data_IF_404199349037
#
_entry.id   IF_404199349037
#
_cell.length_a   1.000
_cell.length_b   1.000
_cell.length_c   1.000
_cell.angle_alpha   90.00
_cell.angle_beta   90.00
_cell.angle_gamma   90.00
#
_symmetry.space_group_name_H-M   'P 1'
#
loop_
_entity.id
_entity.type
_entity.pdbx_description
1 polymer ?
#
# COMPACT_ATOMS: atom_id res chain seq x y z
N UNK A 1 8.40 -12.40 -24.46
CA UNK A 1 8.57 -11.36 -25.20
C UNK A 1 8.10 -10.45 -23.88
N UNK A 2 9.62 -10.26 -23.05
CA UNK A 2 9.56 -9.41 -21.71
C UNK A 2 9.24 -8.08 -22.45
N UNK A 3 8.78 -7.28 -21.95
CA UNK A 3 8.01 -6.03 -22.53
C UNK A 3 8.69 -5.43 -21.07
N UNK A 4 9.75 -5.35 -21.21
CA UNK A 4 10.75 -4.38 -19.52
C UNK A 4 10.62 -3.08 -20.73
N UNK A 5 9.92 -1.90 -20.00
CA UNK A 5 10.48 -0.62 -20.55
C UNK A 5 11.71 -0.54 -20.12
N UNK A 6 12.76 -0.66 -19.60
CA UNK A 6 14.01 -0.99 -19.44
C UNK A 6 14.55 -1.22 -20.58
N UNK A 7 14.21 -2.19 -21.46
CA UNK A 7 14.53 -2.06 -22.79
C UNK A 7 14.44 -0.68 -23.91
N UNK A 8 13.32 -0.84 -24.05
CA UNK A 8 12.98 0.60 -24.67
C UNK A 8 13.80 1.99 -24.04
N UNK A 9 14.41 2.61 -22.83
CA UNK A 9 14.86 3.26 -22.81
C UNK A 9 16.64 3.17 -22.90
N UNK A 10 17.00 1.72 -23.11
CA UNK A 10 18.32 1.68 -24.09
C UNK A 10 18.02 1.75 -25.66
N UNK A 11 17.17 1.19 -26.17
CA UNK A 11 16.90 1.77 -27.32
C UNK A 11 16.60 2.88 -27.77
N UNK A 12 16.10 3.96 -26.58
CA UNK A 12 16.23 5.13 -26.97
C UNK A 12 17.42 6.47 -26.20
N UNK A 13 18.60 5.04 -26.15
CA UNK A 13 19.86 5.81 -25.38
C UNK A 13 19.20 6.44 -23.74
N UNK A 14 18.51 6.18 -23.14
CA UNK A 14 18.37 7.22 -22.53
C UNK A 14 19.10 6.60 -21.22
N UNK A 15 19.80 7.39 -20.52
CA UNK A 15 20.76 6.85 -19.13
C UNK A 15 19.67 6.58 -18.29
N UNK A 16 20.52 5.16 -18.09
CA UNK A 16 20.04 4.67 -17.05
C UNK A 16 20.83 4.02 -16.02
N UNK A 17 20.26 3.23 -14.68
CA UNK A 17 21.22 2.39 -13.55
C UNK A 17 21.23 1.17 -14.36
N UNK A 18 22.04 0.60 -14.19
CA UNK A 18 22.35 -1.14 -15.54
C UNK A 18 22.07 -2.04 -14.45
N UNK A 19 22.07 -1.96 -13.35
CA UNK A 19 21.46 -2.59 -12.11
C UNK A 19 20.70 -1.77 -11.56
N UNK A 20 18.90 -1.58 -12.36
CA UNK A 20 17.93 -0.73 -11.10
C UNK A 20 17.42 -2.01 -10.53
N UNK A 21 16.91 -1.74 -9.48
CA UNK A 21 15.78 -2.87 -8.80
C UNK A 21 15.21 -1.85 -7.96
N UNK A 22 13.73 -2.28 -8.00
CA UNK A 22 12.67 -1.20 -7.65
C UNK A 22 12.19 -1.33 -6.33
N UNK A 23 12.45 -2.40 -5.43
CA UNK A 23 12.57 -1.83 -3.77
C UNK A 23 13.68 -1.47 -3.59
N UNK A 24 15.03 -1.94 -3.91
CA UNK A 24 15.92 -0.87 -3.04
C UNK A 24 16.02 0.77 -3.59
N UNK A 25 15.14 0.74 -4.76
CA UNK A 25 15.95 2.03 -5.37
C UNK A 25 14.76 3.14 -4.24
N UNK A 26 13.19 2.56 -4.51
CA UNK A 26 12.48 3.36 -3.40
C UNK A 26 12.28 3.07 -1.83
N UNK A 27 12.80 2.11 -1.69
CA UNK A 27 12.53 1.88 -0.13
C UNK A 27 14.17 2.05 0.66
N UNK A 28 14.31 2.80 2.07
CA UNK A 28 15.40 2.40 2.51
C UNK A 28 15.04 1.11 3.56
N UNK A 29 16.74 0.88 3.39
CA UNK A 29 16.49 -0.61 4.44
C UNK A 29 15.94 -0.18 5.60
N UNK A 30 16.13 0.81 6.27
CA UNK A 30 15.32 1.29 7.82
C UNK A 30 13.68 0.19 7.54
N UNK A 31 12.74 1.39 6.72
CA UNK A 31 11.88 1.65 6.07
C UNK A 31 11.31 0.37 6.71
N UNK A 32 12.24 -1.05 5.57
CA UNK A 32 12.27 -2.51 5.31
C UNK A 32 12.13 -2.98 6.82
N UNK A 33 12.86 -3.19 7.40
CA UNK A 33 13.41 -3.45 8.80
C UNK A 33 11.90 -3.00 9.44
N UNK A 34 11.67 -1.52 9.46
CA UNK A 34 10.24 -1.86 10.54
C UNK A 34 8.71 -2.48 9.88
N UNK A 35 8.76 -2.43 8.69
CA UNK A 35 8.06 -3.16 7.83
C UNK A 35 7.80 -4.67 8.89
N UNK A 36 9.12 -5.36 8.37
CA UNK A 36 9.33 -6.55 8.91
C UNK A 36 9.16 -6.86 10.41
N UNK A 37 9.03 -5.88 11.12
CA UNK A 37 8.96 -5.68 12.52
C UNK A 37 7.68 -5.54 12.87
N UNK A 38 6.72 -4.81 11.90
CA UNK A 38 5.25 -5.03 12.06
C UNK A 38 4.45 -5.99 11.18
N UNK A 39 5.20 -7.05 10.90
CA UNK A 39 4.92 -7.99 10.41
C UNK A 39 4.98 -8.73 8.57
N UNK A 40 5.08 -7.58 8.16
CA UNK A 40 5.31 -7.82 6.42
C UNK A 40 6.40 -8.85 6.29
N UNK A 41 6.27 -10.01 5.40
CA UNK A 41 7.32 -10.82 4.88
C UNK A 41 8.77 -10.05 4.21
N UNK A 42 9.57 -10.61 4.89
CA UNK A 42 10.81 -9.88 4.07
C UNK A 42 11.69 -10.80 3.02
N UNK A 43 10.32 -11.15 1.98
CA UNK A 43 10.84 -11.65 0.63
C UNK A 43 10.94 -10.28 -0.37
N UNK A 44 11.07 -10.13 -1.54
CA UNK A 44 11.41 -8.99 -2.12
C UNK A 44 9.95 -8.88 -3.00
N UNK A 45 9.29 -9.44 -3.04
CA UNK A 45 7.59 -9.40 -3.57
C UNK A 45 6.61 -8.33 -2.33
N UNK A 46 6.89 -8.86 -1.18
CA UNK A 46 6.05 -8.29 0.11
C UNK A 46 7.18 -6.82 0.09
N UNK A 47 8.46 -6.66 0.10
CA UNK A 47 8.95 -5.35 -0.21
C UNK A 47 8.29 -4.73 -1.07
N UNK A 48 8.35 -4.99 -2.24
CA UNK A 48 7.60 -4.58 -3.39
C UNK A 48 6.47 -3.94 -2.97
N UNK A 49 5.25 -4.45 -2.79
CA UNK A 49 4.18 -3.94 -2.09
C UNK A 49 3.95 -3.34 -0.88
N UNK A 50 4.97 -3.32 0.09
CA UNK A 50 5.28 -2.44 1.30
C UNK A 50 5.74 -0.73 0.69
N UNK A 51 6.65 -1.07 -0.54
CA UNK A 51 6.71 0.32 -1.34
C UNK A 51 5.85 1.39 -1.78
N UNK A 52 4.65 -0.16 -2.54
CA UNK A 52 3.68 0.81 -3.38
C UNK A 52 2.69 1.20 -2.36
N UNK A 53 2.20 0.84 -0.98
CA UNK A 53 1.37 0.95 0.13
C UNK A 53 2.03 2.18 0.44
N UNK A 54 3.41 2.54 0.58
CA UNK A 54 4.04 3.51 1.49
C UNK A 54 4.45 4.66 0.27
N UNK A 55 4.72 4.50 -0.73
CA UNK A 55 4.84 5.72 -1.77
C UNK A 55 4.19 5.96 -3.20
N UNK A 56 2.96 5.13 -2.52
CA UNK A 56 1.96 5.44 -3.77
C UNK A 56 1.57 6.42 -3.42
N UNK A 57 0.65 7.27 -4.51
CA UNK A 57 -0.03 8.27 -4.78
C UNK A 57 -1.86 7.73 -4.74
N UNK A 58 -1.81 6.76 -5.38
CA UNK A 58 -3.38 6.68 -4.72
C UNK A 58 -3.51 5.41 -3.67
N UNK A 59 -4.53 5.09 -3.11
CA UNK A 59 -4.72 4.34 -1.86
C UNK A 59 -4.16 3.00 -2.40
N UNK A 60 -4.14 2.12 -2.30
CA UNK A 60 -3.64 0.85 -2.58
C UNK A 60 -4.74 -0.05 -2.39
N UNK A 61 -5.57 -0.78 -3.28
CA UNK A 61 -6.38 -1.77 -3.06
C UNK A 61 -5.62 -3.10 -2.51
N UNK A 62 -5.68 -3.72 -1.62
CA UNK A 62 -4.68 -4.86 -0.80
C UNK A 62 -5.65 -6.05 -1.04
N UNK A 63 -5.37 -6.92 -2.26
CA UNK A 63 -5.62 -8.49 -2.32
C UNK A 63 -5.26 -9.28 -1.67
N UNK A 64 -5.44 -9.92 -0.27
CA UNK A 64 -4.99 -10.50 0.63
C UNK A 64 -5.72 -11.77 1.42
N UNK A 65 -5.93 -12.58 0.45
CA UNK A 65 -6.55 -13.86 0.83
C UNK A 65 -6.11 -14.74 2.34
N UNK A 66 -4.82 -14.17 2.74
CA UNK A 66 -3.90 -14.70 4.42
C UNK A 66 -4.54 -13.68 5.08
N UNK A 67 -4.64 -12.63 4.88
CA UNK A 67 -4.46 -11.34 6.28
C UNK A 67 -3.64 -11.00 6.35
N UNK A 68 -2.33 -10.61 5.67
CA UNK A 68 -0.97 -10.48 5.88
C UNK A 68 -0.97 -9.00 5.81
N UNK A 69 -1.41 -8.06 4.81
CA UNK A 69 -1.49 -7.26 4.68
C UNK A 69 -2.28 -6.48 5.50
N UNK A 70 -3.40 -7.12 5.92
CA UNK A 70 -4.51 -6.51 6.68
C UNK A 70 -3.87 -6.51 8.48
N UNK A 71 -3.15 -7.54 8.78
CA UNK A 71 -1.75 -7.78 9.96
C UNK A 71 -1.00 -6.58 9.86
N UNK A 72 -0.01 -6.53 8.93
CA UNK A 72 0.92 -5.41 8.84
C UNK A 72 0.29 -3.72 8.87
N UNK A 73 -0.68 -3.46 8.55
CA UNK A 73 -1.07 -2.32 8.58
C UNK A 73 -1.59 -1.94 9.75
N UNK A 74 -2.56 -2.95 10.39
CA UNK A 74 -3.10 -3.06 12.12
C UNK A 74 -1.84 -2.71 12.62
N UNK A 75 -0.62 -3.59 12.76
CA UNK A 75 0.38 -3.11 13.75
C UNK A 75 1.37 -1.69 13.43
N UNK A 76 1.19 -1.04 11.93
CA UNK A 76 2.06 0.04 11.69
C UNK A 76 1.05 1.27 12.04
N UNK A 77 -0.14 1.26 12.04
CA UNK A 77 -0.78 2.43 12.37
C UNK A 77 -1.64 2.61 13.36
N UNK A 78 -1.07 1.25 14.42
CA UNK A 78 -1.29 1.06 16.29
C UNK A 78 -1.29 2.22 16.86
N UNK A 79 -0.12 2.98 16.96
CA UNK A 79 0.24 4.08 17.23
C UNK A 79 -0.93 5.19 17.01
N UNK A 80 -0.84 4.81 15.91
CA UNK A 80 -2.01 6.23 15.44
C UNK A 80 -3.51 6.26 15.89
N UNK A 81 -3.77 5.19 15.79
CA UNK A 81 -5.41 5.04 16.37
C UNK A 81 -6.29 4.37 15.57
N UNK A 82 -5.71 3.73 14.18
CA UNK A 82 -6.51 3.32 13.07
C UNK A 82 -7.34 2.80 13.32
N UNK A 83 -8.87 3.53 12.32
CA UNK A 83 -10.14 3.07 12.16
C UNK A 83 -10.21 1.92 11.18
N UNK A 84 -10.74 0.82 11.62
CA UNK A 84 -11.28 -0.51 10.75
C UNK A 84 -12.82 -0.31 10.70
N UNK A 85 -13.01 -0.07 9.33
CA UNK A 85 -14.67 0.30 8.97
C UNK A 85 -14.70 -1.14 8.17
N UNK A 86 -16.14 -1.32 8.07
CA UNK A 86 -16.72 -2.27 6.79
C UNK A 86 -17.62 -1.35 6.10
N UNK A 87 -17.98 -1.38 4.30
CA UNK A 87 -19.05 -0.75 3.79
C UNK A 87 -20.58 -1.36 4.66
N UNK A 88 -20.84 -2.16 5.15
CA UNK A 88 -21.60 -2.86 5.99
C UNK A 88 -21.56 -2.03 7.38
N UNK A 89 -21.15 -1.38 7.47
CA UNK A 89 -21.06 -0.53 8.81
C UNK A 89 -22.40 0.68 8.56
N UNK A 90 -23.29 0.77 9.72
CA UNK A 90 -23.80 2.01 9.92
C UNK A 90 -23.58 3.51 10.04
N UNK A 91 -23.19 4.61 8.88
CA UNK A 91 -22.77 5.39 8.94
C UNK A 91 -21.29 5.77 8.64
N UNK A 92 -20.90 4.19 8.53
CA UNK A 92 -19.40 4.57 7.91
C UNK A 92 -18.86 6.07 6.83
N UNK A 93 -19.68 6.34 6.10
CA UNK A 93 -19.01 7.51 5.68
C UNK A 93 -18.84 8.82 6.77
N UNK A 94 -19.78 8.85 7.28
CA UNK A 94 -19.48 9.90 8.91
C UNK A 94 -18.19 9.25 9.52
N UNK A 95 -17.88 8.05 9.68
CA UNK A 95 -16.56 7.68 10.56
C UNK A 95 -15.82 8.07 9.34
N UNK A 96 -15.30 8.02 7.82
CA UNK A 96 -14.79 7.92 7.18
C UNK A 96 -14.45 10.01 6.92
N UNK A 97 -15.44 10.63 6.96
CA UNK A 97 -15.05 12.12 6.84
C UNK A 97 -14.57 12.60 8.37
N UNK A 98 -15.20 11.81 9.81
CA UNK A 98 -14.26 12.00 10.57
C UNK A 98 -13.11 12.21 10.63
N UNK A 99 -12.57 10.77 10.04
CA UNK A 99 -10.89 10.51 10.22
C UNK A 99 -10.30 11.70 9.16
N UNK A 100 -10.74 11.82 7.87
CA UNK A 100 -9.82 12.54 7.15
C UNK A 100 -9.82 14.12 7.43
N UNK A 101 -10.82 14.57 8.57
CA UNK A 101 -11.01 15.62 9.11
C UNK A 101 -10.02 16.10 10.44
N UNK A 102 -10.13 14.81 11.21
CA UNK A 102 -8.63 14.98 12.23
C UNK A 102 -7.78 14.12 11.72
N UNK A 103 -7.56 13.57 10.23
CA UNK A 103 -5.81 12.88 10.04
C UNK A 103 -5.51 11.62 10.70
N UNK A 104 -6.93 11.33 10.95
CA UNK A 104 -6.82 9.92 11.48
C UNK A 104 -6.68 8.12 10.45
N UNK A 105 -5.73 7.49 10.63
CA UNK A 105 -5.67 6.72 9.55
C UNK A 105 -6.32 5.70 9.26
N UNK A 106 -7.14 5.05 8.19
CA UNK A 106 -8.47 4.12 7.79
C UNK A 106 -7.86 3.18 7.38
N UNK A 107 -9.04 1.71 7.94
CA UNK A 107 -8.33 0.55 6.88
C UNK A 107 -10.21 -0.26 6.69
N UNK A 108 -10.92 0.36 5.21
CA UNK A 108 -11.52 -0.38 4.74
C UNK A 108 -11.02 -1.65 4.44
N UNK A 109 -12.14 -2.30 5.19
CA UNK A 109 -12.26 -3.95 5.02
C UNK A 109 -13.31 -4.59 4.31
N UNK A 110 -13.23 -6.08 4.12
CA UNK A 110 -14.14 -6.96 2.94
C UNK A 110 -14.69 -6.29 2.27
N UNK A 111 -14.00 -5.09 1.36
CA UNK A 111 -14.03 -4.31 0.41
C UNK A 111 -15.33 -5.66 -0.97
N UNK A 112 -15.92 -5.13 -1.30
CA UNK A 112 -16.95 -6.30 -2.13
C UNK A 112 -16.67 -5.83 -3.68
N UNK A 113 -16.83 -6.31 -4.86
CA UNK A 113 -16.36 -6.06 -6.05
C UNK A 113 -17.30 -5.15 -6.13
N UNK A 114 -18.22 -4.29 -5.72
CA UNK A 114 -18.72 -2.58 -5.94
C UNK A 114 -18.05 -1.48 -4.80
N UNK A 115 -17.45 -0.72 -5.01
CA UNK A 115 -16.79 0.38 -4.32
C UNK A 115 -18.20 1.72 -4.42
N UNK A 116 -18.84 1.94 -3.77
CA UNK A 116 -19.48 2.99 -3.51
C UNK A 116 -19.13 4.09 -4.33
N UNK A 117 -19.60 5.18 -5.12
CA UNK A 117 -18.94 5.62 -6.04
C UNK A 117 -18.44 7.32 -5.19
N UNK A 118 -19.18 7.09 -3.68
CA UNK A 118 -19.02 8.38 -2.37
C UNK A 118 -17.45 8.25 -2.10
N UNK A 119 -16.78 7.29 -2.38
CA UNK A 119 -15.18 7.34 -1.57
C UNK A 119 -14.48 7.07 -3.08
N UNK A 120 -14.81 7.89 -4.05
CA UNK A 120 -13.97 8.83 -5.48
C UNK A 120 -13.88 10.24 -5.06
N UNK A 121 -12.40 10.59 -4.67
CA UNK A 121 -12.62 11.56 -5.17
C UNK A 121 -12.49 12.30 -6.29
#
# INVERSE_FOLDING_TARGET
VDLTWMKQLAQLAVPSSPKFDFASFLADPSDVRDWNIQGLPADTFSTENGVMVKRGRRWPLMIDPQGQANKWIRNMEEANGLKIIDLQMPGYIRTVENCVQFGTPVLLQNILEDIDPILEP
#
